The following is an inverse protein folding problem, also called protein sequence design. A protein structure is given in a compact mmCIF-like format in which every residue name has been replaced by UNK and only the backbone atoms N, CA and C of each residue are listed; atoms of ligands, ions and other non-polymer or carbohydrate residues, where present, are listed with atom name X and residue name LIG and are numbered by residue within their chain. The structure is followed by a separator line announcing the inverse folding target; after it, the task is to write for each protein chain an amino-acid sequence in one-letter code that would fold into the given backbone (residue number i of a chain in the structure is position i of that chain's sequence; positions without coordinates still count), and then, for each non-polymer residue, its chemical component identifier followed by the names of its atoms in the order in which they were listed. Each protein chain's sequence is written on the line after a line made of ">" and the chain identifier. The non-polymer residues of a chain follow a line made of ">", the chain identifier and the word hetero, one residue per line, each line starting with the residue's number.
data_IF_002150234593
#
_entry.id   IF_002150234593
#
_cell.length_a   1.000
_cell.length_b   1.000
_cell.length_c   1.000
_cell.angle_alpha   90.00
_cell.angle_beta   90.00
_cell.angle_gamma   90.00
#
_symmetry.space_group_name_H-M   'P 1'
#
loop_
_entity.id
_entity.type
_entity.pdbx_description
1 polymer ?
#
# COMPACT_ATOMS: atom_id res chain seq x y z
N UNK A 1 12.90 6.19 10.48
CA UNK A 1 13.25 4.78 9.59
C UNK A 1 12.49 5.69 8.52
N UNK A 2 12.94 5.21 7.23
CA UNK A 2 11.71 5.52 5.92
C UNK A 2 11.73 3.64 5.39
N UNK A 3 10.19 3.79 5.25
CA UNK A 3 10.10 2.54 5.00
C UNK A 3 9.35 2.60 3.45
N UNK A 4 9.75 2.00 2.70
CA UNK A 4 8.47 1.95 1.47
C UNK A 4 7.80 0.71 1.02
N UNK A 5 6.69 0.80 0.80
CA UNK A 5 5.82 -0.16 1.00
C UNK A 5 5.35 -0.14 -0.39
N UNK A 6 6.09 -1.21 -1.27
CA UNK A 6 5.60 -2.01 -2.64
C UNK A 6 4.49 -2.82 -2.91
N UNK A 7 3.14 -2.76 -3.38
CA UNK A 7 1.79 -3.31 -3.14
C UNK A 7 1.98 -4.07 -4.35
N UNK A 8 1.98 -4.81 -5.39
CA UNK A 8 1.79 -5.12 -6.50
C UNK A 8 0.13 -5.63 -6.54
N UNK A 9 -0.43 -4.91 -7.46
CA UNK A 9 -2.08 -4.62 -7.76
C UNK A 9 -2.41 -6.10 -8.74
N UNK A 10 -3.14 -6.95 -8.41
CA UNK A 10 -3.59 -7.54 -9.26
C UNK A 10 -5.49 -7.62 -9.34
N UNK A 11 -6.32 -6.77 -10.29
CA UNK A 11 -7.48 -6.95 -10.47
C UNK A 11 -8.32 -6.02 -8.91
N UNK A 12 -7.59 -5.90 -8.15
CA UNK A 12 -8.08 -5.56 -6.62
C UNK A 12 -8.45 -4.39 -6.59
N UNK A 13 -9.17 -3.29 -7.34
CA UNK A 13 -9.13 -1.92 -6.91
C UNK A 13 -10.00 -1.76 -5.93
N UNK A 14 -10.96 -2.74 -5.65
CA UNK A 14 -12.05 -2.30 -4.66
C UNK A 14 -11.26 -1.96 -2.85
N UNK A 15 -10.67 -3.02 -2.95
CA UNK A 15 -9.91 -3.19 -1.24
C UNK A 15 -8.40 -2.63 -1.17
N UNK A 16 -7.99 -1.45 -1.75
CA UNK A 16 -7.25 -0.48 -2.19
C UNK A 16 -7.09 0.69 -0.66
N UNK A 17 -8.43 0.86 -0.88
CA UNK A 17 -8.57 1.70 0.16
C UNK A 17 -8.69 1.43 1.99
N UNK A 18 -9.17 0.40 2.18
CA UNK A 18 -8.99 -0.45 3.14
C UNK A 18 -7.61 -0.86 3.52
N UNK A 19 -6.80 -1.37 2.69
CA UNK A 19 -5.36 -1.87 2.72
C UNK A 19 -4.48 -0.48 3.14
N UNK A 20 -4.67 0.55 2.30
CA UNK A 20 -4.26 2.22 2.96
C UNK A 20 -4.66 2.28 4.28
N UNK A 21 -5.42 2.55 4.40
CA UNK A 21 -5.81 2.90 6.21
C UNK A 21 -5.62 2.31 6.98
N UNK A 22 -5.39 1.19 7.11
CA UNK A 22 -4.48 0.15 7.74
C UNK A 22 -3.31 0.00 7.84
N UNK A 23 -2.32 0.04 6.58
CA UNK A 23 -1.14 0.73 6.71
C UNK A 23 -0.51 2.20 6.95
N UNK A 24 -1.40 3.14 7.19
CA UNK A 24 -1.71 4.39 7.53
C UNK A 24 -1.76 4.39 8.90
N UNK A 25 -2.82 3.58 9.59
CA UNK A 25 -2.75 3.33 11.07
C UNK A 25 -1.63 3.19 11.44
N UNK A 26 -1.05 1.74 11.48
CA UNK A 26 -0.01 1.68 11.78
C UNK A 26 1.70 2.16 11.71
N UNK A 27 1.75 2.96 10.75
CA UNK A 27 2.62 3.96 10.66
C UNK A 27 2.67 5.08 11.56
N UNK A 28 1.17 5.62 11.39
CA UNK A 28 0.82 6.90 12.56
C UNK A 28 1.46 6.24 13.95
N UNK A 29 0.48 4.80 14.09
CA UNK A 29 0.92 5.06 15.78
C UNK A 29 2.66 4.70 15.89
N UNK A 30 3.38 4.45 14.59
CA UNK A 30 4.95 4.18 15.29
C UNK A 30 5.78 5.07 14.74
N UNK A 31 4.97 6.61 14.50
CA UNK A 31 6.13 7.73 13.53
C UNK A 31 6.90 7.17 12.73
N UNK A 32 6.59 6.46 11.63
CA UNK A 32 7.53 6.03 10.83
C UNK A 32 6.98 6.95 9.48
N UNK A 33 8.10 7.77 8.56
CA UNK A 33 7.86 7.84 7.50
C UNK A 33 8.19 6.96 6.46
N UNK A 34 6.97 7.07 5.60
CA UNK A 34 6.26 5.75 4.53
C UNK A 34 5.82 6.42 3.48
N UNK A 35 6.23 5.98 2.24
CA UNK A 35 5.48 5.82 0.71
C UNK A 35 4.82 4.56 0.61
N UNK A 36 3.97 4.71 -0.41
CA UNK A 36 3.19 3.40 -0.25
C UNK A 36 3.07 3.62 -2.29
N UNK A 37 3.94 2.58 -2.65
CA UNK A 37 4.30 2.16 -4.03
C UNK A 37 3.63 1.31 -4.79
N UNK A 38 2.08 1.45 -5.23
CA UNK A 38 1.34 1.02 -5.85
C UNK A 38 1.69 0.49 -7.32
N UNK A 39 1.91 -0.85 -7.86
CA UNK A 39 2.66 -1.23 -9.34
C UNK A 39 1.34 -2.43 -9.19
N UNK A 40 0.70 -1.54 -10.85
CA UNK A 40 -0.08 -2.69 -11.68
C UNK A 40 1.01 -3.76 -12.20
N UNK A 41 1.38 -4.42 -12.21
CA UNK A 41 1.57 -5.90 -12.49
C UNK A 41 1.34 -5.95 -14.13
N UNK A 42 0.62 -5.67 -14.58
CA UNK A 42 -0.35 -5.24 -16.01
C UNK A 42 -0.97 -6.49 -16.63
N UNK A 43 -0.91 -7.64 -16.24
CA UNK A 43 -1.77 -8.63 -16.36
C UNK A 43 -2.82 -8.27 -16.58
N UNK A 44 -3.55 -8.23 -17.51
CA UNK A 44 -4.25 -8.98 -18.07
C UNK A 44 -4.26 -10.59 -17.81
N UNK A 45 -4.81 -10.98 -16.97
CA UNK A 45 -5.25 -12.83 -17.56
C UNK A 45 -5.86 -12.54 -19.03
#
# INVERSE_FOLDING_TARGET
>A
MDISVVVPLFNEEESLPELTAWIDRVMAANHFSYEIILVDDGSKD
#
